data_IF_841016492210
#
_entry.id   IF_841016492210
#
_cell.length_a   1.000
_cell.length_b   1.000
_cell.length_c   1.000
_cell.angle_alpha   90.00
_cell.angle_beta   90.00
_cell.angle_gamma   90.00
#
_symmetry.space_group_name_H-M   'P 1'
#
loop_
_entity.id
_entity.type
_entity.pdbx_description
1 polymer ?
#
# COMPACT_ATOMS: atom_id res chain seq x y z
N UNK A 1 18.08 -18.89 5.87
CA UNK A 1 17.33 -18.00 5.50
C UNK A 1 17.14 -17.62 4.31
N UNK A 2 16.35 -17.27 4.04
CA UNK A 2 16.10 -16.36 2.57
C UNK A 2 16.82 -14.92 2.91
N UNK A 3 17.80 -15.03 2.03
CA UNK A 3 18.49 -13.81 2.04
C UNK A 3 18.23 -12.58 1.36
N UNK A 4 16.83 -12.53 0.50
CA UNK A 4 15.92 -11.85 -0.19
C UNK A 4 14.63 -11.56 0.32
N UNK A 5 14.07 -11.63 2.04
CA UNK A 5 12.86 -11.43 2.54
C UNK A 5 13.12 -9.80 3.30
N UNK A 6 12.25 -9.36 2.89
CA UNK A 6 12.11 -7.56 2.97
C UNK A 6 11.22 -7.26 4.08
N UNK A 7 11.03 -6.87 5.03
CA UNK A 7 10.35 -5.80 6.06
C UNK A 7 9.33 -5.12 5.29
N UNK A 8 8.03 -5.51 4.53
CA UNK A 8 7.49 -3.93 3.88
C UNK A 8 6.27 -3.44 4.80
N UNK A 9 6.54 -2.49 4.89
CA UNK A 9 5.45 -1.50 5.90
C UNK A 9 4.76 -0.72 4.47
N UNK A 10 3.35 -0.22 5.17
CA UNK A 10 2.54 0.51 3.76
C UNK A 10 2.47 2.39 4.34
N UNK A 11 2.48 3.16 3.12
CA UNK A 11 2.87 4.42 3.20
C UNK A 11 1.09 5.03 3.15
N UNK A 12 1.33 5.83 4.37
CA UNK A 12 -0.07 6.31 4.61
C UNK A 12 -0.39 7.65 3.77
N UNK A 13 0.67 8.40 3.13
CA UNK A 13 0.64 9.31 2.19
C UNK A 13 -0.21 8.22 0.79
N UNK A 14 0.05 7.45 0.81
CA UNK A 14 -0.18 6.42 -0.64
C UNK A 14 -1.52 5.84 -0.52
N UNK A 15 -2.22 5.80 0.77
CA UNK A 15 -3.38 4.57 0.82
C UNK A 15 -4.77 5.68 0.43
N UNK A 16 -5.33 5.15 -0.59
CA UNK A 16 -6.43 5.90 -0.55
C UNK A 16 -7.77 6.26 0.67
N UNK A 17 -8.70 7.14 0.08
CA UNK A 17 -9.44 7.76 1.64
C UNK A 17 -9.69 6.09 2.30
N UNK A 18 -10.44 5.45 1.37
CA UNK A 18 -11.08 4.13 2.03
C UNK A 18 -10.70 3.06 2.44
N UNK A 19 -9.70 3.35 2.63
CA UNK A 19 -8.24 2.31 3.55
C UNK A 19 -8.22 2.62 5.12
N UNK A 20 -7.68 1.92 5.95
CA UNK A 20 -7.12 2.18 7.55
C UNK A 20 -5.94 1.66 7.23
N UNK A 21 -5.03 1.89 7.81
CA UNK A 21 -3.77 1.52 7.89
C UNK A 21 -3.84 1.28 9.57
N UNK A 22 -3.16 0.14 10.25
CA UNK A 22 -2.75 0.16 11.83
C UNK A 22 -1.23 1.07 11.67
N UNK A 23 -0.91 1.26 13.01
CA UNK A 23 -0.12 2.42 13.27
C UNK A 23 1.62 1.81 12.83
N UNK A 24 1.38 0.22 12.98
CA UNK A 24 2.45 -0.21 12.30
C UNK A 24 2.76 -0.60 11.00
N UNK A 25 2.40 0.15 10.18
CA UNK A 25 2.02 -0.09 8.61
C UNK A 25 1.67 -1.32 7.87
N UNK A 26 1.31 -2.10 9.29
CA UNK A 26 1.54 -3.86 8.81
C UNK A 26 -0.02 -4.40 8.21
N UNK A 27 -1.07 -4.18 8.26
CA UNK A 27 -2.44 -4.02 7.64
C UNK A 27 -3.28 -3.25 7.37
N UNK A 28 -4.20 -3.29 6.40
CA UNK A 28 -4.31 -2.13 5.61
C UNK A 28 -6.31 -3.40 5.58
N UNK A 29 -7.41 -2.39 5.90
CA UNK A 29 -8.54 -2.80 5.70
C UNK A 29 -9.64 -1.97 5.17
N UNK A 30 -10.57 -2.06 4.78
CA UNK A 30 -11.67 -1.04 3.76
C UNK A 30 -12.23 -0.31 5.14
N UNK A 31 -12.39 1.28 4.57
CA UNK A 31 -13.54 1.81 5.25
C UNK A 31 -14.32 2.05 4.69
N UNK A 32 -15.77 2.22 5.91
CA UNK A 32 -17.16 3.02 5.05
C UNK A 32 -17.19 4.36 4.63
N UNK A 33 -16.20 4.97 5.70
CA UNK A 33 -15.65 6.53 5.00
C UNK A 33 -14.43 7.11 5.57
N UNK A 34 -13.83 7.69 4.62
CA UNK A 34 -12.35 8.53 4.92
C UNK A 34 -12.56 9.22 6.35
N UNK A 35 -11.22 9.14 6.53
CA UNK A 35 -10.64 9.65 8.04
C UNK A 35 -10.65 11.32 7.71
N UNK A 36 -11.74 11.78 8.24
CA UNK A 36 -11.13 13.67 8.27
C UNK A 36 -10.08 13.91 8.93
N UNK A 37 -9.73 13.14 9.95
CA UNK A 37 -8.41 14.20 10.43
C UNK A 37 -7.04 14.10 9.50
N UNK A 38 -7.36 12.95 8.89
CA UNK A 38 -6.07 12.38 7.73
C UNK A 38 -5.69 13.93 7.02
N UNK A 39 -4.82 13.95 7.37
CA UNK A 39 -3.81 15.03 6.37
C UNK A 39 -4.19 14.82 4.99
N UNK A 40 -4.62 15.37 3.35
CA UNK A 40 -4.17 15.56 1.79
C UNK A 40 -3.03 15.02 2.03
N UNK A 41 -2.64 14.28 0.94
CA UNK A 41 -0.99 13.98 0.43
C UNK A 41 -1.42 14.17 -1.72
N UNK A 42 -0.44 14.55 -2.17
CA UNK A 42 -0.29 14.56 -3.78
C UNK A 42 0.12 13.18 -4.31
N UNK A 43 0.49 12.38 -3.17
CA UNK A 43 0.57 11.40 -3.29
C UNK A 43 -0.31 10.15 -3.14
N UNK A 44 -1.12 10.39 -2.86
CA UNK A 44 -2.74 9.75 -2.66
C UNK A 44 -3.35 9.16 -3.74
N UNK A 45 -3.62 8.22 -3.95
CA UNK A 45 -4.80 7.01 -4.05
C UNK A 45 -5.98 7.69 -4.29
N UNK A 46 -6.63 8.18 -5.36
CA UNK A 46 -8.00 8.66 -5.72
C UNK A 46 -8.91 7.91 -6.21
N UNK A 47 -8.69 6.97 -7.12
CA UNK A 47 -9.34 6.43 -7.95
C UNK A 47 -9.37 5.12 -7.83
N UNK A 48 -7.93 4.27 -7.11
CA UNK A 48 -8.05 3.23 -7.10
C UNK A 48 -7.97 2.51 -5.46
N UNK A 49 -8.51 1.90 -4.87
CA UNK A 49 -8.53 1.37 -4.03
C UNK A 49 -6.60 0.69 -3.11
N UNK A 50 -6.11 0.82 -3.58
CA UNK A 50 -4.76 1.11 -3.27
C UNK A 50 -3.88 1.84 -2.23
N UNK A 51 -2.75 1.13 -1.90
CA UNK A 51 -1.91 1.55 -0.73
C UNK A 51 -0.36 1.38 -0.97
N UNK A 52 0.59 1.77 -1.89
CA UNK A 52 1.86 1.34 -1.63
C UNK A 52 3.16 1.24 -0.47
N UNK A 53 3.76 0.00 -0.66
CA UNK A 53 5.18 -0.03 0.38
C UNK A 53 6.20 1.66 0.34
N UNK A 54 6.06 1.83 1.60
CA UNK A 54 6.88 2.82 1.95
C UNK A 54 8.48 3.17 1.16
N UNK A 55 9.03 1.63 0.79
CA UNK A 55 10.20 1.83 0.20
C UNK A 55 9.83 1.09 -0.84
N UNK A 56 11.02 1.67 -2.19
CA UNK A 56 11.07 0.79 -3.83
C UNK A 56 12.28 -0.06 -4.17
N UNK A 57 11.92 -0.73 -4.80
CA UNK A 57 13.09 -1.27 -5.38
C UNK A 57 14.12 -1.01 -6.50
N UNK A 58 14.92 -0.97 -6.44
CA UNK A 58 15.93 -0.63 -7.79
C UNK A 58 16.81 -1.99 -8.52
N UNK A 59 16.73 -2.79 -7.76
CA UNK A 59 17.96 -3.89 -8.07
C UNK A 59 17.29 -4.74 -7.47
N UNK A 60 17.91 -6.21 -7.55
CA UNK A 60 18.11 -7.14 -6.79
C UNK A 60 17.14 -8.13 -6.48
N UNK A 61 16.83 -9.47 -5.97
CA UNK A 61 15.62 -10.34 -5.86
C UNK A 61 15.22 -9.69 -4.48
N UNK A 62 13.73 -9.41 -3.84
CA UNK A 62 12.80 -9.06 -2.77
C UNK A 62 11.75 -10.46 -3.01
N UNK A 63 11.79 -10.38 -1.72
CA UNK A 63 10.46 -11.67 -1.08
C UNK A 63 9.74 -10.58 -0.17
N UNK A 64 8.06 -10.87 -0.13
CA UNK A 64 7.53 -10.58 0.73
C UNK A 64 6.31 -11.64 0.85
N UNK A 65 5.37 -11.66 2.10
CA UNK A 65 4.22 -12.30 2.46
C UNK A 65 3.61 -11.74 2.65
N UNK A 66 1.94 -12.00 2.23
CA UNK A 66 0.43 -11.32 2.40
C UNK A 66 -0.19 -12.07 3.06
N UNK A 67 -0.32 -11.86 4.43
CA UNK A 67 -1.54 -12.43 5.08
C UNK A 67 -2.99 -11.98 4.49
N UNK A 68 -3.71 -12.63 3.79
CA UNK A 68 -4.72 -12.49 3.37
C UNK A 68 -6.30 -13.26 4.39
N UNK A 69 -7.26 -12.05 5.13
CA UNK A 69 -8.02 -12.50 5.77
C UNK A 69 -9.08 -13.42 4.65
N UNK A 70 -10.40 -13.57 5.41
CA UNK A 70 -11.40 -13.64 4.81
C UNK A 70 -11.91 -12.56 4.10
N UNK A 71 -11.64 -12.20 3.02
CA UNK A 71 -11.68 -11.37 1.79
C UNK A 71 -12.08 -11.99 0.69
N UNK A 72 -13.34 -11.37 -0.03
CA UNK A 72 -13.11 -12.00 -1.43
C UNK A 72 -12.63 -11.42 -2.71
N UNK A 73 -12.13 -10.16 -2.36
CA UNK A 73 -11.16 -9.48 -3.78
C UNK A 73 -10.12 -9.13 -2.93
N UNK A 74 -9.11 -9.23 -2.92
CA UNK A 74 -7.80 -8.30 -2.93
C UNK A 74 -6.47 -8.52 -4.47
N UNK A 75 -5.81 -7.14 -4.74
CA UNK A 75 -4.99 -7.77 -5.39
C UNK A 75 -3.65 -7.20 -4.80
N UNK A 76 -2.18 -7.69 -5.19
CA UNK A 76 -1.27 -7.70 -4.42
C UNK A 76 -0.31 -7.50 -5.39
N UNK A 77 0.73 -6.74 -5.62
CA UNK A 77 1.41 -6.69 -6.62
C UNK A 77 2.96 -5.52 -6.61
N UNK A 78 3.12 -5.10 -7.61
CA UNK A 78 4.66 -3.89 -7.83
C UNK A 78 3.84 -2.96 -8.47
N UNK A 79 4.41 -1.99 -8.52
CA UNK A 79 4.13 -0.25 -9.48
C UNK A 79 5.57 0.03 -9.83
N UNK A 80 5.75 0.74 -10.95
CA UNK A 80 6.55 1.29 -10.78
C UNK A 80 6.37 2.67 -10.86
N UNK A 81 7.60 3.26 -10.36
CA UNK A 81 7.29 4.95 -9.56
C UNK A 81 6.38 5.67 -10.75
N UNK A 82 6.81 5.44 -11.94
CA UNK A 82 6.78 6.32 -13.43
C UNK A 82 5.32 6.30 -13.36
N UNK A 83 4.51 5.07 -13.01
CA UNK A 83 3.07 4.56 -13.18
C UNK A 83 1.98 6.05 -12.46
N UNK A 84 2.95 5.96 -11.60
CA UNK A 84 2.31 7.12 -9.89
C UNK A 84 1.71 8.36 -10.67
N UNK A 85 2.74 9.02 -11.66
CA UNK A 85 2.01 10.10 -12.65
C UNK A 85 0.58 10.06 -13.34
N UNK A 86 0.42 8.74 -13.30
CA UNK A 86 -0.59 8.49 -14.73
C UNK A 86 -2.09 7.91 -14.07
N UNK A 87 -1.84 8.26 -12.72
CA UNK A 87 -3.59 7.58 -12.27
C UNK A 87 -4.35 8.57 -13.02
N UNK A 88 -5.08 8.37 -14.35
CA UNK A 88 -6.18 8.99 -14.71
C UNK A 88 -7.61 8.17 -14.21
#
# INVERSE_FOLDING_TARGET
>A
MIDAAVDVTLDLKTAHPLLKLTPDGKKVRDALDPDPARPDSPRRFRHHTCVLGCEGFSSGRQYWEVCLEQKQSWWVGVMAESAWEKQE
#
